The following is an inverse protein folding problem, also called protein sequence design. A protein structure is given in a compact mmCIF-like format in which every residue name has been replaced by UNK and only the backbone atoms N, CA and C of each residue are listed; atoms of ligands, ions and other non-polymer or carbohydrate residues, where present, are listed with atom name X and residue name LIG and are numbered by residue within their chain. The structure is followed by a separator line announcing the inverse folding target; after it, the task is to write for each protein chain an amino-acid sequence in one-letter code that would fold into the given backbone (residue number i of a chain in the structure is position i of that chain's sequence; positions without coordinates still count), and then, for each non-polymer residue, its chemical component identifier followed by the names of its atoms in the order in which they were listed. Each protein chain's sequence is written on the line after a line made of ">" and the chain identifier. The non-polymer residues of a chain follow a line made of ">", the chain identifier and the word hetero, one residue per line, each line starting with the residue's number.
data_IF_309462779985
#
_entry.id   IF_309462779985
#
_cell.length_a   1.000
_cell.length_b   1.000
_cell.length_c   1.000
_cell.angle_alpha   90.00
_cell.angle_beta   90.00
_cell.angle_gamma   90.00
#
_symmetry.space_group_name_H-M   'P 1'
#
loop_
_entity.id
_entity.type
_entity.pdbx_description
1 polymer ?
#
# COMPACT_ATOMS: atom_id res chain seq x y z
N UNK A 1 -5.48 -1.33 -6.63
CA UNK A 1 -5.39 0.30 -7.71
C UNK A 1 -4.31 0.08 -8.02
N UNK A 2 -3.76 0.05 -9.24
CA UNK A 2 -2.32 0.09 -9.73
C UNK A 2 -1.27 1.20 -9.07
N UNK A 3 -0.25 1.06 -8.64
CA UNK A 3 0.45 1.96 -8.05
C UNK A 3 0.88 3.40 -8.94
N UNK A 4 0.62 3.14 -10.11
CA UNK A 4 0.93 4.74 -10.81
C UNK A 4 -0.19 5.09 -10.65
N UNK A 5 -1.77 4.98 -10.38
CA UNK A 5 -2.79 5.77 -9.49
C UNK A 5 -2.70 6.02 -8.45
N UNK A 6 -1.76 5.60 -7.31
CA UNK A 6 -1.66 6.20 -5.94
C UNK A 6 -0.53 6.82 -6.16
N UNK A 7 0.44 6.58 -7.13
CA UNK A 7 1.35 7.90 -7.10
C UNK A 7 0.58 9.44 -7.15
N UNK A 8 -0.27 9.52 -8.25
CA UNK A 8 -0.69 10.33 -8.68
C UNK A 8 -2.09 10.81 -8.06
N UNK A 9 -2.56 10.68 -7.19
CA UNK A 9 -2.91 10.20 -5.85
C UNK A 9 -2.15 10.74 -5.07
N UNK A 10 -1.23 10.65 -4.32
CA UNK A 10 0.02 11.13 -3.32
C UNK A 10 0.28 12.43 -3.76
N UNK A 11 0.91 12.56 -4.80
CA UNK A 11 1.01 13.50 -5.24
C UNK A 11 -0.05 15.54 -5.50
N UNK A 12 -1.63 14.49 -6.01
CA UNK A 12 -2.80 15.70 -5.51
C UNK A 12 -3.10 15.35 -3.78
N UNK A 13 -2.44 14.90 -2.78
CA UNK A 13 -2.84 14.89 -1.61
C UNK A 13 -3.72 13.90 -1.03
N UNK A 14 -4.13 13.27 -1.66
CA UNK A 14 -5.67 12.62 -1.75
C UNK A 14 -5.46 11.57 -0.81
N UNK A 15 -4.39 11.01 -0.49
CA UNK A 15 -3.67 9.81 0.98
C UNK A 15 -4.16 10.01 1.98
N UNK A 16 -4.56 9.59 2.81
CA UNK A 16 -4.86 9.21 4.39
C UNK A 16 -3.73 8.74 4.79
N UNK A 17 -3.99 7.55 4.86
CA UNK A 17 -3.76 6.23 5.59
C UNK A 17 -2.60 5.16 5.06
N UNK A 18 -1.84 4.67 5.83
CA UNK A 18 -1.93 3.29 4.87
C UNK A 18 -1.09 2.35 6.00
N UNK A 19 -1.71 1.12 5.94
CA UNK A 19 -1.74 -0.40 6.85
C UNK A 19 -0.88 -0.71 5.73
N UNK A 20 -0.51 -2.26 6.91
CA UNK A 20 0.60 -3.44 6.21
C UNK A 20 -0.36 -4.28 6.69
N UNK A 21 -0.52 -5.49 6.21
CA UNK A 21 -1.29 -6.92 6.36
C UNK A 21 -0.69 -7.87 5.48
N UNK A 22 -1.31 -9.37 6.26
CA UNK A 22 -0.57 -10.12 6.13
C UNK A 22 -1.38 -10.95 5.02
N UNK A 23 -0.95 -11.17 3.91
CA UNK A 23 -1.74 -12.13 2.51
C UNK A 23 -2.32 -13.17 3.86
N UNK A 24 -3.36 -13.23 3.65
CA UNK A 24 -4.19 -14.58 4.06
C UNK A 24 -4.05 -15.76 3.39
N UNK A 25 -3.94 -15.59 2.01
CA UNK A 25 -3.58 -17.02 1.58
C UNK A 25 -1.72 -17.66 1.23
N UNK A 26 -0.81 -16.32 2.22
CA UNK A 26 0.17 -16.81 2.85
C UNK A 26 0.73 -15.85 3.93
N UNK A 27 0.80 -16.37 4.42
CA UNK A 27 0.97 -15.81 5.96
C UNK A 27 2.59 -15.13 6.25
N UNK A 28 3.58 -15.59 5.59
CA UNK A 28 4.84 -15.48 5.41
C UNK A 28 4.63 -13.98 4.45
N UNK A 29 3.57 -13.22 4.07
CA UNK A 29 3.50 -12.21 3.16
C UNK A 29 3.16 -10.99 3.60
N UNK A 30 3.10 -10.22 2.62
CA UNK A 30 2.70 -8.86 3.40
C UNK A 30 2.16 -8.36 2.17
N UNK A 31 1.08 -7.08 2.54
CA UNK A 31 0.53 -6.17 1.00
C UNK A 31 0.28 -5.10 1.70
N UNK A 32 0.67 -3.66 1.37
CA UNK A 32 0.00 -2.88 1.62
C UNK A 32 -1.65 -2.23 1.47
N UNK A 33 -2.28 -1.31 2.07
CA UNK A 33 -3.41 -0.97 2.31
C UNK A 33 -3.56 0.32 2.39
N UNK A 34 -4.31 0.98 1.04
CA UNK A 34 -3.67 2.65 1.29
C UNK A 34 -5.33 3.02 1.39
N UNK A 35 -5.81 4.02 2.45
CA UNK A 35 -6.96 4.64 2.72
C UNK A 35 -6.54 6.50 1.91
N UNK A 36 -7.60 6.68 1.13
CA UNK A 36 -7.59 7.86 1.03
C UNK A 36 -8.62 8.84 1.65
N UNK A 37 -7.97 9.95 1.52
CA UNK A 37 -9.48 11.25 2.59
C UNK A 37 -10.49 10.62 2.04
N UNK A 38 -11.24 10.07 1.35
CA UNK A 38 -12.60 9.73 0.79
C UNK A 38 -13.18 8.63 2.08
N UNK A 39 -12.25 7.91 2.69
CA UNK A 39 -12.31 6.92 3.38
C UNK A 39 -12.31 5.63 2.34
N UNK A 40 -12.14 5.23 1.42
CA UNK A 40 -12.14 4.67 0.73
C UNK A 40 -10.55 3.97 0.85
N UNK A 41 -10.70 2.38 0.61
CA UNK A 41 -9.13 1.90 0.74
C UNK A 41 -9.28 1.08 -0.27
N UNK A 42 -7.83 0.85 -0.95
CA UNK A 42 -7.38 -0.30 -1.87
C UNK A 42 -6.32 -0.89 -1.48
N UNK A 43 -5.81 -1.99 -2.13
CA UNK A 43 -4.93 -2.87 -2.26
C UNK A 43 -4.06 -2.32 -3.38
N UNK A 44 -2.71 -2.35 -3.05
CA UNK A 44 -2.38 -1.91 -4.29
C UNK A 44 -1.62 -2.98 -4.90
N UNK A 45 -1.57 -2.03 -6.47
CA UNK A 45 -1.55 -3.74 -7.58
C UNK A 45 -0.33 -3.08 -8.64
N UNK A 46 0.12 -4.18 -9.30
CA UNK A 46 1.38 -3.81 -10.39
C UNK A 46 0.39 -3.42 -11.37
N UNK A 47 0.78 -3.45 -12.99
CA UNK A 47 0.77 -3.29 -14.09
C UNK A 47 -0.18 -3.87 -14.34
N UNK A 48 -0.11 -5.19 -14.02
CA UNK A 48 -1.32 -6.55 -14.48
C UNK A 48 -2.14 -6.98 -13.49
N UNK A 49 -2.79 -5.75 -12.89
CA UNK A 49 -3.42 -6.00 -11.91
C UNK A 49 -3.31 -7.26 -10.51
N UNK A 50 -2.09 -7.18 -10.48
CA UNK A 50 -2.06 -8.43 -9.42
C UNK A 50 -1.69 -7.33 -8.16
N UNK A 51 -2.14 -8.12 -6.81
CA UNK A 51 -1.75 -7.75 -5.40
C UNK A 51 0.07 -7.23 -5.25
N UNK A 52 0.76 -6.44 -5.03
CA UNK A 52 2.18 -6.30 -4.64
C UNK A 52 1.95 -7.04 -3.18
N UNK A 53 2.86 -8.03 -2.88
CA UNK A 53 2.77 -9.04 -2.08
C UNK A 53 4.16 -9.48 -2.07
N UNK A 54 5.05 -9.01 -0.52
CA UNK A 54 6.47 -9.14 -0.42
C UNK A 54 6.43 -10.35 0.85
N UNK A 55 7.28 -11.19 0.94
CA UNK A 55 7.94 -11.25 2.66
C UNK A 55 8.67 -10.61 2.84
N UNK A 56 9.55 -9.39 2.44
CA UNK A 56 10.30 -8.58 2.42
C UNK A 56 9.97 -7.50 2.79
N UNK A 57 9.60 -7.36 4.07
CA UNK A 57 8.96 -6.01 4.46
C UNK A 57 9.22 -4.43 4.42
N UNK A 58 10.69 -4.20 4.25
CA UNK A 58 11.49 -3.17 4.03
C UNK A 58 11.45 -2.81 2.61
N UNK A 59 10.79 -4.03 1.85
CA UNK A 59 10.18 -3.38 0.43
C UNK A 59 9.23 -2.73 0.22
N UNK A 60 8.31 -3.09 1.09
CA UNK A 60 7.00 -2.69 1.13
C UNK A 60 7.25 -0.24 2.08
N UNK A 61 8.21 -0.81 2.87
CA UNK A 61 8.23 0.36 3.53
C UNK A 61 9.12 1.88 2.23
N UNK A 62 9.46 1.09 1.69
CA UNK A 62 10.56 1.67 0.46
C UNK A 62 9.32 2.59 -0.27
N UNK A 63 8.11 1.76 -0.62
CA UNK A 63 7.08 2.30 -1.27
C UNK A 63 6.15 2.79 -1.20
N UNK A 64 5.97 2.71 0.50
CA UNK A 64 5.03 3.63 0.83
C UNK A 64 5.72 5.24 1.49
N UNK A 65 7.36 5.40 1.45
CA UNK A 65 8.21 6.30 1.23
C UNK A 65 8.03 6.93 0.10
N UNK A 66 8.15 6.62 -1.06
CA UNK A 66 7.74 7.32 -2.48
C UNK A 66 6.14 7.64 -2.59
N UNK A 67 5.65 7.16 -2.31
CA UNK A 67 4.53 7.40 -1.68
C UNK A 67 3.99 8.54 -0.95
N UNK A 68 5.10 8.73 -0.03
CA UNK A 68 5.15 10.42 0.79
C UNK A 68 4.89 10.13 2.00
N UNK A 69 3.96 8.51 2.46
CA UNK A 69 3.74 8.02 4.29
C UNK A 69 4.90 8.47 4.81
N UNK A 70 4.84 9.01 5.83
CA UNK A 70 5.67 9.18 7.09
C UNK A 70 5.66 8.26 8.05
N UNK A 71 4.03 7.49 8.20
CA UNK A 71 4.17 6.36 9.25
C UNK A 71 3.08 5.35 8.64
N UNK A 72 3.31 4.12 8.68
CA UNK A 72 1.84 3.15 8.61
C UNK A 72 1.39 2.31 10.02
N UNK A 73 0.57 2.05 9.88
CA UNK A 73 0.07 0.52 11.02
C UNK A 73 0.15 -0.79 10.27
N UNK A 74 0.63 -1.64 11.42
CA UNK A 74 0.78 -2.97 11.41
C UNK A 74 -0.54 -3.35 11.48
N UNK A 75 -1.74 -4.24 10.83
CA UNK A 75 -2.49 -4.68 11.42
C UNK A 75 -2.36 -6.51 11.03
N UNK A 76 -2.74 -7.14 12.42
CA UNK A 76 -2.73 -8.67 12.71
C UNK A 76 -3.85 -9.76 12.64
#
# INVERSE_FOLDING_TARGET
>A
MKLADAKTLAEAGMLAAAELLRNPSDHTQWFIMIIEKSGKSFIIADDDDQPIVTDELEALFSLLKELGFRKAQIAF
#
